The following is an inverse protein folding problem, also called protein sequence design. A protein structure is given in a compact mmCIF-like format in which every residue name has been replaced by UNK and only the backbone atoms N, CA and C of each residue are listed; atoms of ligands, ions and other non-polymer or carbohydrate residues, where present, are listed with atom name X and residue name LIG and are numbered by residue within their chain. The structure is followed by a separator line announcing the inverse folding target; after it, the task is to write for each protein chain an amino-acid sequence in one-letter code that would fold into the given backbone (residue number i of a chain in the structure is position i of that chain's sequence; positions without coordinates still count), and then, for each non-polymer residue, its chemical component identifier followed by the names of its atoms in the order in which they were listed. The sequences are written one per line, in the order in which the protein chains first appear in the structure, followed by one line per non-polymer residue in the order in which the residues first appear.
data_IF_428939671535
#
_entry.id   IF_428939671535
#
_cell.length_a   1.000
_cell.length_b   1.000
_cell.length_c   1.000
_cell.angle_alpha   90.00
_cell.angle_beta   90.00
_cell.angle_gamma   90.00
#
_symmetry.space_group_name_H-M   'P 1'
#
loop_
_entity.id
_entity.type
_entity.pdbx_description
1 polymer ?
#
# COMPACT_ATOMS: atom_id res chain seq x y z
N UNK A 1 -8.58 7.62 -23.21
CA UNK A 1 -7.94 6.83 -22.11
C UNK A 1 -8.05 5.85 -21.68
N UNK A 2 -6.95 5.25 -22.23
CA UNK A 2 -7.47 3.24 -22.10
C UNK A 2 -7.72 2.89 -20.78
N UNK A 3 -8.57 1.90 -20.44
CA UNK A 3 -7.93 1.16 -18.67
C UNK A 3 -7.21 0.43 -19.13
N UNK A 4 -6.53 0.11 -19.74
CA UNK A 4 -5.23 -0.42 -19.73
C UNK A 4 -4.25 -0.36 -19.33
N UNK A 5 -3.76 1.22 -19.09
CA UNK A 5 -3.41 2.55 -18.47
C UNK A 5 -3.73 2.35 -17.25
N UNK A 6 -4.73 2.68 -16.65
CA UNK A 6 -5.42 2.66 -15.47
C UNK A 6 -4.78 1.23 -14.45
N UNK A 7 -5.30 0.26 -15.25
CA UNK A 7 -5.41 -0.93 -14.72
C UNK A 7 -3.67 -1.36 -14.34
N UNK A 8 -2.93 -1.13 -15.25
CA UNK A 8 -1.80 -1.23 -15.12
C UNK A 8 -0.72 -0.20 -13.61
N UNK A 9 -1.67 0.75 -13.52
CA UNK A 9 -1.01 1.47 -12.41
C UNK A 9 -1.84 1.09 -10.90
N UNK A 10 -2.99 0.60 -11.24
CA UNK A 10 -3.62 -0.42 -10.23
C UNK A 10 -2.48 -1.41 -9.56
N UNK A 11 -2.05 -2.28 -10.24
CA UNK A 11 -1.62 -2.80 -10.31
C UNK A 11 -0.55 -3.31 -9.68
N UNK A 12 0.17 -1.74 -10.20
CA UNK A 12 1.70 -1.44 -9.71
C UNK A 12 1.88 -0.95 -8.20
N UNK A 13 0.26 0.05 -7.89
CA UNK A 13 -0.25 0.31 -6.55
C UNK A 13 0.04 -1.05 -5.62
N UNK A 14 -1.08 -2.16 -6.40
CA UNK A 14 -1.36 -2.68 -5.59
C UNK A 14 0.25 -3.74 -4.70
N UNK A 15 0.94 -3.94 -6.12
CA UNK A 15 2.19 -4.69 -5.64
C UNK A 15 2.79 -3.70 -4.59
N UNK A 16 3.26 -2.37 -4.63
CA UNK A 16 3.96 -1.70 -3.49
C UNK A 16 2.99 -1.84 -2.03
N UNK A 17 1.69 -1.81 -2.60
CA UNK A 17 0.49 -2.18 -0.71
C UNK A 17 1.12 -3.58 -0.07
N UNK A 18 1.00 -4.62 -1.75
CA UNK A 18 1.81 -5.86 -0.94
C UNK A 18 3.60 -5.69 0.09
N UNK A 19 4.28 -4.86 -0.42
CA UNK A 19 5.44 -5.11 -0.01
C UNK A 19 5.10 -4.37 1.58
N UNK A 20 4.06 -3.44 1.37
CA UNK A 20 4.01 -2.70 2.83
C UNK A 20 3.46 -3.72 3.59
N UNK A 21 2.76 -4.94 3.21
CA UNK A 21 1.89 -5.61 4.35
C UNK A 21 2.96 -6.51 4.80
N UNK A 22 4.13 -6.98 4.02
CA UNK A 22 5.27 -7.55 4.25
C UNK A 22 5.98 -6.96 5.17
N UNK A 23 6.45 -5.89 4.75
CA UNK A 23 7.03 -4.62 5.54
C UNK A 23 6.35 -5.10 7.63
N UNK A 24 5.17 -4.67 7.18
CA UNK A 24 4.09 -5.45 8.92
C UNK A 24 4.19 -6.47 9.34
N UNK A 25 4.25 -7.56 8.32
CA UNK A 25 4.79 -8.99 9.02
C UNK A 25 5.76 -8.89 9.68
N UNK A 26 7.03 -8.70 9.03
CA UNK A 26 8.14 -8.95 9.13
C UNK A 26 8.43 -8.14 10.39
N UNK A 27 7.97 -6.78 10.77
CA UNK A 27 8.00 -6.10 11.86
C UNK A 27 7.39 -6.95 13.23
N UNK A 28 6.60 -7.27 13.03
CA UNK A 28 5.59 -8.30 13.58
C UNK A 28 6.24 -9.13 14.80
N UNK A 29 7.64 -9.56 13.67
CA UNK A 29 8.27 -10.72 14.32
C UNK A 29 9.78 -10.26 14.70
N UNK A 30 10.19 -9.05 14.44
CA UNK A 30 11.73 -8.28 14.53
C UNK A 30 11.69 -8.44 16.02
N UNK A 31 12.90 -8.27 16.96
CA UNK A 31 13.17 -8.22 17.75
C UNK A 31 13.48 -7.02 17.96
N UNK A 32 12.42 -6.22 18.28
CA UNK A 32 13.26 -4.72 18.15
C UNK A 32 11.75 -4.12 19.28
N UNK A 33 11.78 -3.18 19.63
CA UNK A 33 11.53 -2.01 20.69
C UNK A 33 10.22 -1.82 20.48
N UNK A 34 8.82 -2.16 21.13
CA UNK A 34 7.56 -1.81 21.00
C UNK A 34 7.52 -0.45 20.16
N UNK A 35 8.58 0.71 20.84
CA UNK A 35 8.40 2.05 20.64
C UNK A 35 8.43 2.31 19.00
N UNK A 36 9.66 1.47 18.27
CA UNK A 36 10.39 1.27 17.18
C UNK A 36 9.27 0.62 16.02
N UNK A 37 8.61 -0.16 16.79
CA UNK A 37 7.35 -0.97 16.12
C UNK A 37 6.37 -0.11 15.64
N UNK A 38 5.91 0.43 16.90
CA UNK A 38 4.65 1.38 16.64
C UNK A 38 4.87 2.28 15.70
N UNK A 39 6.42 3.18 15.52
CA UNK A 39 6.74 4.17 14.83
C UNK A 39 6.85 4.13 13.00
N UNK A 40 7.42 2.65 12.66
CA UNK A 40 7.49 2.42 11.68
C UNK A 40 6.31 1.55 11.16
N UNK A 41 5.23 0.94 11.81
CA UNK A 41 4.30 0.32 11.65
C UNK A 41 2.99 1.44 11.30
N UNK A 42 3.45 2.63 11.99
CA UNK A 42 2.23 3.51 11.40
C UNK A 42 2.49 4.30 10.38
N UNK A 43 3.99 4.61 10.15
CA UNK A 43 4.64 4.95 9.06
C UNK A 43 3.98 4.28 7.42
N UNK A 44 4.54 2.95 7.82
CA UNK A 44 3.99 2.10 6.44
C UNK A 44 2.68 1.63 6.31
N UNK A 45 1.57 2.15 7.66
CA UNK A 45 0.31 1.88 7.27
C UNK A 45 0.03 3.00 6.24
N UNK A 46 0.42 4.28 7.30
CA UNK A 46 0.25 5.53 6.84
C UNK A 46 0.25 5.47 4.87
N UNK A 47 1.39 5.10 4.71
CA UNK A 47 2.03 5.24 2.95
C UNK A 47 0.73 4.20 2.32
N UNK A 48 0.68 2.96 3.03
CA UNK A 48 -0.36 2.27 2.19
C UNK A 48 -1.29 2.59 2.11
N UNK A 49 -2.33 3.06 2.96
CA UNK A 49 -3.32 4.09 3.22
C UNK A 49 -3.72 5.05 2.05
N UNK A 50 -2.68 5.91 2.16
CA UNK A 50 -2.31 6.85 0.51
C UNK A 50 -2.11 6.32 -0.39
N UNK A 51 -1.51 4.96 -0.90
CA UNK A 51 -1.72 3.99 -2.16
C UNK A 51 -3.08 3.49 -2.24
N UNK A 52 -4.03 3.55 -1.28
CA UNK A 52 -5.43 2.74 -1.35
C UNK A 52 -6.51 4.04 -1.82
N UNK A 53 -6.22 5.26 -1.44
CA UNK A 53 -6.36 6.68 -1.55
C UNK A 53 -6.52 6.58 -3.32
N UNK A 54 -5.20 6.46 -3.46
CA UNK A 54 -4.92 6.44 -4.84
C UNK A 54 -5.77 5.65 -5.75
N UNK A 55 -5.49 4.68 -5.58
CA UNK A 55 -6.48 3.25 -6.10
C UNK A 55 -7.57 3.51 -6.46
N UNK A 56 -8.60 4.42 -5.35
CA UNK A 56 -10.01 4.94 -4.84
C UNK A 56 -10.43 5.89 -6.22
N UNK A 57 -9.06 6.88 -6.06
CA UNK A 57 -9.41 7.93 -7.74
C UNK A 57 -9.26 7.13 -9.02
N UNK A 58 -8.39 5.68 -9.13
CA UNK A 58 -8.27 5.63 -9.85
C UNK A 58 -9.37 4.89 -10.50
N UNK A 59 -10.25 3.87 -9.88
CA UNK A 59 -11.01 2.86 -10.20
C UNK A 59 -12.32 3.68 -10.32
N UNK A 60 -12.50 5.32 -10.03
CA UNK A 60 -13.37 5.64 -10.28
C UNK A 60 -13.84 6.44 -11.57
N UNK A 61 -12.34 6.54 -12.44
CA UNK A 61 -12.39 6.79 -13.72
C UNK A 61 -11.95 5.72 -14.71
N UNK A 62 -12.48 3.58 -13.81
CA UNK A 62 -12.39 2.94 -14.69
C UNK A 62 -14.07 2.96 -15.69
N UNK A 63 -13.62 2.51 -16.85
CA UNK A 63 -15.12 2.12 -17.52
C UNK A 63 -15.14 0.34 -17.34
N UNK A 64 -16.19 -0.12 -16.47
CA UNK A 64 -16.18 -1.77 -16.37
C UNK A 64 -17.56 -1.79 -16.93
#
# INVERSE_FOLDING_TARGET
MSNGYNIGKIMGLVSTIKGDLYLLEKLCIAEESVEYRKKVGKRVIKEAEERLSEIYKIADNLEL
#
